data_IF_586401971304
#
_entry.id   IF_586401971304
#
_cell.length_a   1.000
_cell.length_b   1.000
_cell.length_c   1.000
_cell.angle_alpha   90.00
_cell.angle_beta   90.00
_cell.angle_gamma   90.00
#
_symmetry.space_group_name_H-M   'P 1'
#
loop_
_entity.id
_entity.type
_entity.pdbx_description
1 polymer ?
#
# COMPACT_ATOMS: atom_id res chain seq x y z
N UNK A 1 -16.68 25.78 1.47
CA UNK A 1 -15.89 25.69 1.06
C UNK A 1 -16.07 25.31 -0.80
N UNK A 2 -15.68 26.10 -1.68
CA UNK A 2 -15.98 25.91 -2.88
C UNK A 2 -15.44 24.48 -3.81
N UNK A 3 -16.16 23.92 -4.00
CA UNK A 3 -15.33 22.51 -4.49
C UNK A 3 -14.80 22.48 -6.06
N UNK A 4 -15.56 23.50 -6.34
CA UNK A 4 -15.08 24.14 -8.01
C UNK A 4 -13.15 24.57 -7.77
N UNK A 5 -12.53 24.82 -7.13
CA UNK A 5 -11.16 25.71 -7.27
C UNK A 5 -9.94 24.66 -6.40
N UNK A 6 -10.27 23.65 -6.55
CA UNK A 6 -9.12 22.22 -6.03
C UNK A 6 -8.47 22.32 -7.70
N UNK A 7 -7.25 22.34 -7.91
CA UNK A 7 -6.91 21.98 -9.35
C UNK A 7 -7.31 20.20 -9.43
N UNK A 8 -7.68 19.53 -10.33
CA UNK A 8 -7.66 18.59 -10.44
C UNK A 8 -6.63 17.57 -11.01
N UNK A 9 -6.31 16.76 -10.48
CA UNK A 9 -5.13 16.01 -10.48
C UNK A 9 -5.60 15.34 -11.99
N UNK A 10 -5.09 15.67 -13.40
CA UNK A 10 -5.46 14.76 -14.18
C UNK A 10 -4.08 13.53 -14.08
N UNK A 11 -5.13 12.63 -13.47
CA UNK A 11 -4.20 11.15 -13.06
C UNK A 11 -3.18 10.68 -14.97
N UNK A 12 -3.36 10.83 -15.85
CA UNK A 12 -3.13 10.55 -16.99
C UNK A 12 -1.71 11.18 -16.66
N UNK A 13 -1.42 12.28 -16.29
CA UNK A 13 0.04 12.84 -16.58
C UNK A 13 0.65 12.00 -15.17
N UNK A 14 0.52 12.24 -14.30
CA UNK A 14 1.75 11.28 -13.36
C UNK A 14 1.34 9.75 -13.18
N UNK A 15 0.40 8.78 -12.96
CA UNK A 15 0.30 7.75 -13.14
C UNK A 15 1.64 7.04 -14.16
N UNK A 16 1.39 6.99 -15.48
CA UNK A 16 2.68 6.33 -16.23
C UNK A 16 4.07 6.49 -15.51
N UNK A 17 4.28 7.85 -15.15
CA UNK A 17 5.68 8.04 -14.72
C UNK A 17 5.93 7.53 -13.17
N UNK A 18 4.41 7.76 -12.55
CA UNK A 18 5.02 7.07 -10.95
C UNK A 18 5.26 5.41 -10.84
N UNK A 19 4.23 4.87 -11.77
CA UNK A 19 4.11 3.36 -12.41
C UNK A 19 6.09 2.89 -12.79
N UNK A 20 6.04 3.75 -14.00
CA UNK A 20 7.38 3.12 -14.56
C UNK A 20 8.86 3.55 -13.46
N UNK A 21 8.35 4.29 -12.42
CA UNK A 21 9.60 4.48 -11.42
C UNK A 21 9.27 4.21 -10.48
N UNK A 22 8.32 3.31 -9.50
CA UNK A 22 7.94 2.22 -9.06
C UNK A 22 8.83 0.56 -9.64
N UNK A 23 8.29 0.47 -10.91
CA UNK A 23 8.81 -0.56 -11.47
C UNK A 23 10.45 -0.31 -11.52
N UNK A 24 11.24 0.52 -11.14
CA UNK A 24 12.89 0.93 -11.69
C UNK A 24 13.29 0.58 -10.54
N UNK A 25 12.57 1.13 -9.53
CA UNK A 25 13.01 0.65 -7.98
C UNK A 25 12.73 -0.62 -7.84
N UNK A 26 11.72 -1.22 -7.81
CA UNK A 26 11.47 -3.46 -7.88
C UNK A 26 12.77 -3.55 -8.58
N UNK A 27 13.38 -3.18 -9.78
CA UNK A 27 14.30 -4.03 -9.71
C UNK A 27 15.89 -3.84 -9.43
N UNK A 28 15.90 -2.86 -9.00
CA UNK A 28 17.08 -1.63 -8.36
C UNK A 28 17.52 -2.82 -6.90
N UNK A 29 16.23 -2.57 -6.30
CA UNK A 29 15.85 -3.74 -4.98
C UNK A 29 16.21 -4.78 -4.93
N UNK A 30 15.79 -5.71 -6.08
CA UNK A 30 16.08 -6.86 -6.43
C UNK A 30 17.56 -7.16 -7.03
N UNK A 31 18.18 -6.01 -7.80
CA UNK A 31 19.74 -6.55 -8.51
C UNK A 31 20.78 -6.13 -7.15
N UNK A 32 20.12 -4.80 -6.53
CA UNK A 32 21.42 -4.24 -5.46
C UNK A 32 20.99 -4.41 -4.63
N UNK A 33 19.74 -4.35 -3.44
CA UNK A 33 19.07 -4.30 -2.72
C UNK A 33 19.53 -5.64 -1.70
N UNK A 34 20.08 -6.33 -1.92
CA UNK A 34 20.15 -8.12 -1.79
C UNK A 34 21.67 -7.82 -1.21
N UNK A 35 22.29 -6.99 -1.69
CA UNK A 35 23.81 -6.37 -1.31
C UNK A 35 23.72 -5.60 -0.40
N UNK A 36 23.02 -4.81 0.07
CA UNK A 36 22.68 -3.61 1.06
C UNK A 36 21.96 -4.08 2.26
N UNK A 37 21.03 -4.70 2.14
CA UNK A 37 20.08 -4.94 3.29
C UNK A 37 21.02 -6.17 4.66
N UNK A 38 21.13 -5.98 5.81
CA UNK A 38 21.54 -6.60 6.88
C UNK A 38 20.55 -7.85 6.78
N UNK A 39 21.06 -9.56 6.55
CA UNK A 39 20.09 -10.28 6.61
C UNK A 39 20.04 -11.19 5.90
N UNK A 40 19.41 -12.12 5.88
CA UNK A 40 18.93 -13.33 4.77
C UNK A 40 18.36 -12.28 3.15
N UNK A 41 18.90 -12.97 2.38
CA UNK A 41 18.36 -12.80 1.24
C UNK A 41 16.54 -11.88 0.98
N UNK A 42 16.18 -13.39 1.65
CA UNK A 42 14.68 -13.29 1.45
C UNK A 42 13.84 -11.88 1.59
N UNK A 43 14.72 -11.49 2.66
CA UNK A 43 14.07 -9.85 3.32
C UNK A 43 13.65 -8.92 1.98
N UNK A 44 14.73 -9.10 0.85
CA UNK A 44 14.95 -8.47 -0.66
C UNK A 44 13.48 -8.73 -1.45
N UNK A 45 13.65 -10.36 -1.24
CA UNK A 45 12.76 -10.66 -1.97
C UNK A 45 11.06 -10.23 -1.65
N UNK A 46 10.86 -10.11 -0.33
CA UNK A 46 9.29 -9.91 0.76
C UNK A 46 9.54 -8.42 0.54
N UNK A 47 10.76 -7.52 -0.15
CA UNK A 47 10.10 -5.77 -0.01
C UNK A 47 9.97 -6.06 -2.16
N UNK A 48 10.81 -6.68 -2.61
CA UNK A 48 9.97 -6.77 -3.81
C UNK A 48 8.47 -7.22 -3.89
N UNK A 49 8.37 -8.31 -3.61
CA UNK A 49 7.13 -8.86 -3.98
C UNK A 49 5.81 -7.92 -3.29
N UNK A 50 6.07 -6.87 -2.36
CA UNK A 50 5.26 -6.06 -2.09
C UNK A 50 5.14 -4.71 -2.43
N UNK A 51 6.27 -4.38 -3.21
CA UNK A 51 6.41 -3.10 -4.62
C UNK A 51 5.24 -3.58 -5.36
N UNK A 52 5.82 -5.16 -6.00
CA UNK A 52 5.26 -5.82 -6.96
C UNK A 52 3.53 -5.93 -6.75
N UNK A 53 3.09 -6.30 -5.85
CA UNK A 53 1.93 -6.06 -5.19
C UNK A 53 0.72 -4.79 -5.53
N UNK A 54 1.77 -3.64 -4.81
CA UNK A 54 1.67 -2.16 -4.77
C UNK A 54 1.33 -1.50 -6.85
N UNK A 55 2.28 -2.21 -6.87
CA UNK A 55 2.41 -1.49 -8.59
C UNK A 55 0.90 -2.25 -9.79
N UNK A 56 0.60 -3.70 -9.01
CA UNK A 56 -0.01 -4.10 -9.44
C UNK A 56 -1.66 -3.58 -9.12
N UNK A 57 -1.75 -3.64 -8.12
CA UNK A 57 -3.03 -2.61 -7.15
C UNK A 57 -3.27 -1.12 -7.81
N UNK A 58 -2.28 -0.71 -7.59
CA UNK A 58 -2.47 0.88 -8.34
C UNK A 58 -2.70 0.61 -9.92
N UNK A 59 -2.41 -0.06 -10.74
CA UNK A 59 -2.78 -0.45 -12.13
C UNK A 59 -3.90 -0.85 -12.53
N UNK A 60 -4.68 -1.57 -11.49
CA UNK A 60 -5.47 -2.17 -11.07
C UNK A 60 -6.68 -1.14 -11.05
N UNK A 61 -6.41 -0.04 -9.92
CA UNK A 61 -7.26 1.16 -9.50
C UNK A 61 -7.40 2.14 -11.22
N UNK A 62 -6.18 2.11 -11.34
CA UNK A 62 -6.20 3.06 -13.19
C UNK A 62 -7.35 2.19 -14.08
N UNK A 63 -7.40 1.25 -13.93
CA UNK A 63 -7.73 0.59 -15.05
C UNK A 63 -9.52 0.85 -14.88
N UNK A 64 -9.96 0.62 -13.58
CA UNK A 64 -11.24 0.61 -12.92
C UNK A 64 -11.50 1.74 -13.17
N UNK A 65 -11.03 2.89 -12.83
CA UNK A 65 -11.54 3.89 -12.38
C UNK A 65 -11.30 5.05 -14.19
N UNK A 66 -10.38 4.06 -15.24
CA UNK A 66 -10.07 4.81 -16.25
C UNK A 66 -11.62 5.79 -16.99
N UNK A 67 -11.58 7.18 -17.52
CA UNK A 67 -12.39 7.49 -17.97
C UNK A 67 -13.25 7.50 -19.54
N UNK A 68 -12.06 6.75 -20.07
CA UNK A 68 -12.43 5.99 -21.62
C UNK A 68 -13.69 4.53 -21.08
N UNK A 69 -13.53 3.98 -20.05
CA UNK A 69 -14.66 3.47 -19.77
C UNK A 69 -16.29 3.34 -19.10
N UNK A 70 -16.13 4.92 -18.55
CA UNK A 70 -17.10 5.52 -18.34
C UNK A 70 -18.19 5.73 -19.80
N UNK A 71 -17.82 6.01 -20.67
CA UNK A 71 -18.33 6.35 -22.25
C UNK A 71 -18.74 5.18 -22.61
N UNK A 72 -18.16 3.62 -22.62
CA UNK A 72 -18.29 2.85 -22.83
C UNK A 72 -19.46 1.58 -22.62
N UNK A 73 -19.41 2.15 -20.84
CA UNK A 73 -20.46 0.66 -19.95
C UNK A 73 -20.96 1.81 -18.88
N UNK A 74 -20.96 2.83 -18.74
CA UNK A 74 -22.21 3.52 -17.80
C UNK A 74 -22.81 3.00 -16.83
N UNK A 75 -22.71 1.30 -16.87
CA UNK A 75 -23.82 1.01 -15.41
C UNK A 75 -22.84 0.18 -14.74
N UNK A 76 -21.63 -0.49 -14.87
CA UNK A 76 -20.99 -1.23 -14.58
C UNK A 76 -19.68 -0.36 -14.03
N UNK A 77 -18.88 0.58 -14.90
CA UNK A 77 -18.49 1.50 -14.25
C UNK A 77 -18.55 1.78 -12.91
N UNK A 78 -19.22 2.60 -12.36
CA UNK A 78 -19.85 3.55 -11.08
C UNK A 78 -19.23 2.36 -10.13
N UNK A 79 -20.13 0.97 -10.17
CA UNK A 79 -19.77 -0.04 -9.00
C UNK A 79 -18.24 -0.49 -8.48
N UNK A 80 -17.24 0.00 -9.53
CA UNK A 80 -15.93 0.26 -8.62
C UNK A 80 -15.27 1.19 -8.18
N UNK A 81 -16.00 2.19 -7.73
CA UNK A 81 -16.01 3.09 -7.03
C UNK A 81 -15.43 2.53 -5.70
N UNK A 82 -16.53 1.55 -5.46
CA UNK A 82 -16.78 0.92 -4.22
C UNK A 82 -15.42 0.19 -3.76
N UNK A 83 -15.36 -1.02 -4.43
CA UNK A 83 -14.07 -1.15 -4.17
C UNK A 83 -12.79 -0.94 -4.13
N UNK A 84 -12.47 0.52 -4.50
CA UNK A 84 -11.08 1.50 -4.58
C UNK A 84 -10.52 1.16 -2.94
N UNK A 85 -11.47 1.82 -2.73
CA UNK A 85 -10.90 1.62 -0.92
C UNK A 85 -10.04 -0.19 -0.23
N UNK A 86 -10.57 -0.72 -0.59
CA UNK A 86 -9.60 -2.09 0.14
C UNK A 86 -8.46 -2.36 -0.40
N UNK A 87 -8.60 -1.76 -2.11
CA UNK A 87 -7.53 -1.87 -2.53
C UNK A 87 -6.12 -0.70 -2.18
N UNK A 88 -6.60 0.52 -2.14
CA UNK A 88 -5.76 1.44 -1.33
C UNK A 88 -5.14 1.00 0.19
N UNK A 89 -6.58 0.96 0.49
CA UNK A 89 -6.20 0.31 1.41
C UNK A 89 -4.70 -0.64 1.64
N UNK A 90 -4.83 -1.93 0.70
CA UNK A 90 -3.42 -3.05 0.77
C UNK A 90 -2.13 -2.26 -0.09
N UNK A 91 -2.36 -1.41 -0.06
CA UNK A 91 -1.24 0.06 -0.64
C UNK A 91 -0.66 0.33 0.61
N UNK A 92 -1.06 0.78 1.09
CA UNK A 92 -0.93 1.22 2.85
C UNK A 92 -0.52 0.35 3.64
N UNK A 93 -0.70 -0.88 3.59
CA UNK A 93 -0.29 -2.16 4.49
C UNK A 93 1.32 -2.37 3.99
N UNK A 94 1.28 -2.44 2.31
CA UNK A 94 2.73 -2.67 2.08
C UNK A 94 3.84 -1.49 2.35
N UNK A 95 3.03 -0.30 2.26
CA UNK A 95 3.92 0.50 2.77
C UNK A 95 4.36 1.13 4.42
N UNK A 96 3.46 0.56 5.18
CA UNK A 96 3.55 -0.21 6.82
C UNK A 96 5.11 -1.61 6.70
N UNK A 97 4.62 -2.30 6.21
CA UNK A 97 5.44 -3.19 6.37
C UNK A 97 7.13 -2.74 5.72
N UNK A 98 7.10 -2.48 4.32
CA UNK A 98 8.00 -1.67 3.40
C UNK A 98 9.03 -0.72 5.46
N UNK A 99 8.28 0.21 5.47
CA UNK A 99 8.79 0.80 6.49
C UNK A 99 9.51 0.88 7.72
N UNK A 100 8.67 -0.22 8.31
CA UNK A 100 8.97 -0.81 9.07
C UNK A 100 10.14 -1.96 9.19
N UNK A 101 9.87 -2.87 8.26
CA UNK A 101 11.59 -3.72 7.56
C UNK A 101 12.76 -2.81 7.28
N UNK A 102 12.57 -1.41 6.85
CA UNK A 102 13.93 -0.57 6.51
C UNK A 102 14.32 -0.43 7.62
N UNK A 103 13.80 -0.02 8.68
CA UNK A 103 13.51 0.63 10.10
C UNK A 103 14.74 -0.55 10.48
N UNK A 104 14.52 -1.76 10.79
CA UNK A 104 15.75 -2.36 11.37
C UNK A 104 15.49 -4.42 10.19
N UNK A 105 16.05 -4.30 9.22
CA UNK A 105 15.79 -5.20 8.44
C UNK A 105 15.97 -6.19 9.11
N UNK A 106 17.27 -6.92 9.66
CA UNK A 106 17.75 -8.17 10.41
C UNK A 106 16.92 -8.51 11.27
N UNK A 107 15.99 -7.52 12.27
CA UNK A 107 14.62 -7.93 13.14
C UNK A 107 13.53 -7.68 12.81
N UNK A 108 13.13 -7.13 12.00
CA UNK A 108 12.19 -6.29 11.61
C UNK A 108 11.52 -7.76 10.49
N UNK A 109 12.38 -7.80 9.45
CA UNK A 109 12.30 -8.69 7.69
C UNK A 109 12.37 -9.95 8.01
N UNK A 110 13.36 -10.49 9.29
CA UNK A 110 13.18 -11.65 9.92
C UNK A 110 11.88 -12.32 10.76
N UNK A 111 11.05 -10.88 11.17
CA UNK A 111 10.33 -11.39 12.35
C UNK A 111 8.42 -11.45 10.98
N UNK A 112 8.62 -10.21 10.03
CA UNK A 112 7.86 -10.51 8.73
C UNK A 112 8.15 -11.78 8.37
N UNK A 113 9.17 -12.25 7.70
CA UNK A 113 8.76 -13.81 7.21
C UNK A 113 8.14 -14.19 8.22
N UNK A 114 8.95 -15.05 9.14
CA UNK A 114 8.51 -16.11 10.11
C UNK A 114 6.79 -16.00 10.44
N UNK A 115 5.82 -14.59 10.60
CA UNK A 115 4.77 -14.86 10.78
C UNK A 115 4.43 -14.82 9.83
N UNK A 116 4.95 -14.69 8.51
CA UNK A 116 3.99 -15.18 7.22
C UNK A 116 3.85 -16.43 6.86
N UNK A 117 5.28 -17.24 7.45
CA UNK A 117 4.94 -18.53 7.55
C UNK A 117 4.53 -19.56 8.40
N UNK A 118 4.39 -18.52 9.79
CA UNK A 118 3.62 -19.05 11.03
C UNK A 118 1.96 -19.11 10.65
N UNK A 119 1.51 -17.96 10.02
CA UNK A 119 0.27 -17.82 9.46
C UNK A 119 -0.50 -18.74 8.84
N UNK A 120 0.67 -19.11 7.53
CA UNK A 120 -0.12 -20.21 6.86
C UNK A 120 0.31 -21.77 7.54
N UNK A 121 0.99 -22.02 8.11
CA UNK A 121 1.13 -23.23 9.06
C UNK A 121 -0.55 -23.09 10.16
N UNK A 122 -0.69 -22.32 10.58
CA UNK A 122 -2.39 -21.79 11.37
C UNK A 122 -3.34 -22.27 10.31
N UNK A 123 -3.18 -21.60 9.41
CA UNK A 123 -4.47 -21.80 8.49
C UNK A 123 -4.58 -23.25 8.25
N UNK A 124 -3.51 -23.64 7.88
CA UNK A 124 -3.58 -25.33 7.47
C UNK A 124 -3.86 -26.52 7.82
N UNK A 125 -3.15 -26.00 9.59
CA UNK A 125 -3.72 -26.61 10.55
C UNK A 125 -5.53 -26.85 11.13
N UNK A 126 -5.47 -25.60 10.69
CA UNK A 126 -7.45 -24.83 11.13
C UNK A 126 -8.05 -25.73 9.78
N UNK A 127 -7.63 -25.76 8.81
CA UNK A 127 -8.13 -26.53 7.72
C UNK A 127 -8.41 -27.98 7.48
N UNK A 128 -6.98 -28.40 8.15
CA UNK A 128 -7.11 -29.72 8.54
C UNK A 128 -8.21 -30.91 9.44
N UNK A 129 -8.46 -29.40 10.74
CA UNK A 129 -9.48 -29.83 11.99
C UNK A 129 -10.76 -29.44 11.01
N UNK A 130 -11.15 -28.58 9.90
CA UNK A 130 -12.54 -28.22 9.89
C UNK A 130 -12.74 -29.21 9.07
N UNK A 131 -11.81 -29.81 7.67
CA UNK A 131 -12.12 -30.80 6.80
C UNK A 131 -11.71 -32.00 6.59
N UNK A 132 -11.44 -32.16 8.21
CA UNK A 132 -11.34 -33.92 8.24
C UNK A 132 -11.77 -35.11 7.44
N UNK A 133 -11.13 -35.74 6.83
CA UNK A 133 -12.05 -36.92 6.44
C UNK A 133 -12.73 -36.52 5.06
N UNK A 134 -12.05 -35.40 4.57
CA UNK A 134 -12.42 -34.98 3.03
C UNK A 134 -11.18 -35.15 2.00
N UNK A 135 -10.99 -36.22 1.00
CA UNK A 135 -10.24 -36.65 0.45
C UNK A 135 -9.56 -35.47 -0.51
N UNK A 136 -10.33 -34.39 -0.82
CA UNK A 136 -9.80 -33.36 -1.47
C UNK A 136 -9.04 -32.48 -1.22
N UNK A 137 -9.70 -32.26 0.53
CA UNK A 137 -9.05 -31.36 1.48
C UNK A 137 -7.85 -31.88 1.93
N UNK A 138 -7.43 -33.19 1.83
CA UNK A 138 -6.57 -34.03 2.70
C UNK A 138 -5.54 -33.90 1.91
N UNK A 139 -5.65 -34.01 0.26
CA UNK A 139 -4.71 -33.60 -0.90
C UNK A 139 -4.54 -32.27 -1.17
N UNK A 140 -5.23 -31.53 -0.66
CA UNK A 140 -4.70 -30.21 -0.73
C UNK A 140 -4.11 -29.78 -0.12
N UNK A 141 -4.11 -30.06 1.73
CA UNK A 141 -3.33 -29.39 2.50
C UNK A 141 -1.95 -29.73 2.93
N UNK A 142 -1.83 -31.34 2.09
CA UNK A 142 -0.85 -32.16 2.08
C UNK A 142 0.19 -31.32 0.92
N UNK A 143 -0.63 -30.70 0.25
CA UNK A 143 0.71 -29.86 -0.97
C UNK A 143 1.01 -28.58 -0.33
N UNK A 144 -0.14 -28.08 0.68
CA UNK A 144 0.20 -26.87 1.08
C UNK A 144 1.48 -27.15 2.05
N UNK A 145 1.37 -28.07 2.97
CA UNK A 145 2.25 -28.07 3.99
C UNK A 145 3.79 -28.63 3.31
N UNK A 146 3.60 -29.12 1.86
CA UNK A 146 4.82 -29.12 1.17
C UNK A 146 5.34 -27.91 0.77
N UNK A 147 4.50 -27.11 0.41
CA UNK A 147 5.41 -25.98 -0.02
C UNK A 147 5.49 -25.15 1.03
N UNK A 148 5.36 -25.28 1.93
CA UNK A 148 5.46 -24.32 3.47
C UNK A 148 6.88 -25.05 3.86
N UNK A 149 7.11 -25.98 3.77
CA UNK A 149 8.29 -26.89 4.75
C UNK A 149 9.54 -26.46 3.56
N UNK A 150 9.24 -26.50 2.28
CA UNK A 150 10.02 -25.82 1.16
C UNK A 150 10.48 -24.25 1.35
N UNK A 151 9.51 -23.59 1.73
CA UNK A 151 9.73 -22.65 2.22
C UNK A 151 10.55 -21.64 3.73
N UNK A 152 10.04 -22.87 4.76
CA UNK A 152 11.12 -23.35 5.76
C UNK A 152 12.81 -23.51 5.06
N UNK A 153 12.96 -24.45 5.13
CA UNK A 153 14.22 -25.04 4.34
C UNK A 153 15.09 -23.88 3.59
N UNK A 154 14.39 -23.01 2.80
CA UNK A 154 15.06 -22.29 1.72
C UNK A 154 15.18 -21.21 2.60
N UNK A 155 14.17 -20.66 3.60
CA UNK A 155 14.49 -19.66 4.72
C UNK A 155 16.19 -19.85 5.78
N UNK A 156 16.09 -21.29 5.80
CA UNK A 156 16.96 -21.35 6.85
C UNK A 156 16.69 -21.51 8.18
N UNK A 157 15.20 -21.47 8.20
CA UNK A 157 14.62 -22.06 9.74
C UNK A 157 14.42 -23.15 10.16
N UNK A 158 13.80 -23.28 11.18
CA UNK A 158 13.59 -24.65 12.10
C UNK A 158 11.92 -24.86 11.78
N UNK A 159 11.25 -25.47 11.94
CA UNK A 159 9.88 -25.57 12.41
C UNK A 159 9.55 -24.90 13.53
N UNK A 160 10.03 -25.33 14.67
CA UNK A 160 9.88 -25.15 16.37
C UNK A 160 10.12 -23.23 15.97
N UNK A 161 11.58 -22.54 15.27
CA UNK A 161 11.64 -21.47 15.51
C UNK A 161 10.43 -20.23 14.73
N UNK A 162 9.69 -20.71 13.71
CA UNK A 162 8.51 -20.72 12.67
C UNK A 162 7.33 -20.78 14.04
N UNK A 163 7.27 -21.51 14.22
CA UNK A 163 5.93 -21.78 15.54
C UNK A 163 6.53 -21.03 16.46
N UNK A 164 7.63 -20.80 17.20
CA UNK A 164 7.71 -19.93 18.37
C UNK A 164 7.63 -18.22 18.03
N UNK A 165 7.44 -17.86 16.62
CA UNK A 165 7.39 -16.79 16.41
C UNK A 165 6.48 -15.79 16.48
N UNK A 166 6.08 -14.63 16.71
CA UNK A 166 5.31 -13.66 16.91
C UNK A 166 5.02 -13.43 15.86
N UNK A 167 3.48 -13.29 15.87
CA UNK A 167 2.47 -12.78 15.05
C UNK A 167 2.99 -11.33 15.00
N UNK A 168 3.38 -10.69 13.39
CA UNK A 168 3.85 -9.87 12.84
C UNK A 168 2.69 -9.01 13.05
N UNK A 169 2.49 -7.97 13.30
CA UNK A 169 1.54 -7.03 13.76
C UNK A 169 1.56 -5.70 13.90
N UNK A 170 2.18 -4.83 12.47
CA UNK A 170 2.63 -3.33 12.92
C UNK A 170 1.70 -2.38 13.35
N UNK A 171 0.76 -2.21 12.94
CA UNK A 171 0.09 -1.27 13.45
C UNK A 171 -0.56 -1.64 15.23
N UNK A 172 -0.73 -2.88 15.83
CA UNK A 172 -0.75 -3.00 17.33
C UNK A 172 0.65 -3.25 18.06
N UNK A 173 1.50 -3.21 17.36
CA UNK A 173 2.63 -3.54 18.31
C UNK A 173 3.65 -2.03 18.38
N UNK A 174 3.51 -1.17 16.84
CA UNK A 174 4.87 -0.45 16.43
C UNK A 174 4.29 0.60 16.67
N UNK A 175 2.25 1.33 16.15
CA UNK A 175 2.42 2.15 15.75
C UNK A 175 1.31 2.88 16.96
N UNK A 176 0.46 1.46 17.30
CA UNK A 176 -0.56 2.57 18.41
C UNK A 176 -0.22 2.10 19.58
N UNK A 177 0.64 0.90 20.25
CA UNK A 177 0.88 0.58 21.67
C UNK A 177 2.14 1.66 22.28
N UNK A 178 2.66 2.12 21.45
CA UNK A 178 4.19 2.97 21.82
C UNK A 178 4.11 3.95 22.61
N UNK A 179 4.62 4.97 23.67
CA UNK A 179 4.91 5.92 23.90
C UNK A 179 5.20 6.60 23.07
N UNK A 180 4.76 7.62 22.80
CA UNK A 180 5.00 9.17 21.73
C UNK A 180 6.66 9.10 22.03
N UNK A 181 7.22 9.14 23.12
CA UNK A 181 8.62 10.09 23.55
C UNK A 181 9.38 8.62 23.01
N UNK A 182 9.37 7.30 23.28
CA UNK A 182 9.80 6.30 22.44
C UNK A 182 9.80 5.83 21.01
N UNK A 183 9.03 6.62 20.13
CA UNK A 183 8.46 6.47 18.88
C UNK A 183 10.53 7.11 18.00
N UNK A 184 10.47 5.96 17.11
CA UNK A 184 11.37 6.31 16.31
C UNK A 184 10.59 6.88 15.11
N UNK A 185 11.54 7.80 14.21
CA UNK A 185 10.94 8.42 13.52
C UNK A 185 10.06 7.89 12.06
N UNK A 186 10.21 6.40 11.77
CA UNK A 186 9.16 6.17 11.05
C UNK A 186 7.92 5.48 11.85
N UNK A 187 8.46 5.77 12.89
CA UNK A 187 6.91 5.02 13.64
C UNK A 187 5.72 6.40 14.33
N UNK A 188 6.25 7.61 14.29
CA UNK A 188 5.74 8.61 14.32
C UNK A 188 5.27 8.77 12.56
N UNK A 189 5.78 8.78 11.47
CA UNK A 189 5.50 8.91 9.96
C UNK A 189 4.44 8.34 9.97
N UNK A 190 4.80 7.22 10.40
CA UNK A 190 3.69 5.80 9.80
C UNK A 190 2.18 6.12 10.80
N UNK A 191 2.76 6.52 12.09
CA UNK A 191 1.47 6.96 12.82
C UNK A 191 0.54 8.03 12.69
N UNK A 192 1.01 9.62 11.77
CA UNK A 192 0.66 10.37 11.42
C UNK A 192 -0.21 9.47 9.94
N UNK A 193 0.39 9.22 9.12
CA UNK A 193 -0.48 8.32 8.21
C UNK A 193 -1.39 7.60 8.20
N UNK A 194 -1.40 6.85 9.70
CA UNK A 194 -2.64 6.25 10.01
C UNK A 194 -4.00 6.76 10.59
N UNK A 195 -3.70 8.14 10.99
CA UNK A 195 -4.74 9.13 11.24
C UNK A 195 -5.08 9.61 10.04
N UNK A 196 -4.61 9.99 9.02
CA UNK A 196 -4.79 10.39 7.81
C UNK A 196 -5.19 10.00 6.67
N UNK A 197 -4.92 8.73 6.88
CA UNK A 197 -5.57 7.61 5.50
C UNK A 197 -6.00 6.04 5.92
N UNK A 198 -4.97 5.37 6.74
CA UNK A 198 -5.55 4.33 7.13
C UNK A 198 -6.77 3.98 7.91
N UNK A 199 -7.24 4.67 9.24
CA UNK A 199 -8.88 5.01 9.60
C UNK A 199 -9.64 4.46 9.00
N UNK A 200 -9.88 5.48 8.05
CA UNK A 200 -10.83 5.71 7.05
C UNK A 200 -11.10 4.41 5.90
N UNK A 201 -9.63 4.05 5.58
CA UNK A 201 -9.80 2.52 4.67
C UNK A 201 -10.06 1.30 5.25
N UNK A 202 -9.61 1.38 6.53
CA UNK A 202 -9.69 0.42 7.52
C UNK A 202 -11.40 0.28 8.17
N UNK A 203 -12.02 0.81 8.00
CA UNK A 203 -13.41 1.42 8.56
C UNK A 203 -14.24 0.55 7.11
N UNK A 204 -13.99 1.02 6.17
CA UNK A 204 -14.79 1.05 4.49
C UNK A 204 -14.44 -0.07 4.50
N UNK A 205 -12.73 -1.10 4.48
CA UNK A 205 -12.45 -2.66 3.95
C UNK A 205 -12.98 -3.45 4.77
N UNK A 206 -13.89 -3.01 6.28
CA UNK A 206 -14.35 -4.03 7.60
C UNK A 206 -15.96 -3.87 7.09
N UNK A 207 -16.55 -3.25 6.16
CA UNK A 207 -17.90 -3.00 5.96
C UNK A 207 -18.47 -2.34 6.90
N UNK A 208 -18.02 -1.59 7.82
CA UNK A 208 -18.43 -0.58 9.23
C UNK A 208 -19.46 0.46 8.69
N UNK A 209 -20.29 0.64 9.33
CA UNK A 209 -21.27 1.58 9.00
C UNK A 209 -20.33 3.37 8.96
N UNK A 210 -19.39 3.62 9.56
CA UNK A 210 -18.90 4.51 9.66
C UNK A 210 -18.20 5.07 8.57
N UNK A 211 -18.14 3.81 8.13
CA UNK A 211 -17.31 3.51 6.39
C UNK A 211 -17.69 4.06 5.46
N UNK A 212 -19.09 3.45 5.68
CA UNK A 212 -19.82 3.31 4.32
C UNK A 212 -20.47 4.78 4.15
N UNK A 213 -20.36 6.13 5.64
CA UNK A 213 -21.11 7.06 5.37
C UNK A 213 -19.48 7.93 4.47
N UNK A 214 -18.45 7.51 4.54
CA UNK A 214 -17.55 7.94 3.43
C UNK A 214 -17.36 7.69 2.14
N UNK A 215 -18.50 6.64 1.71
CA UNK A 215 -19.02 6.23 0.36
C UNK A 215 -20.07 6.67 -0.18
N UNK A 216 -20.45 7.54 0.54
CA UNK A 216 -22.11 8.06 0.37
C UNK A 216 -21.94 8.58 -0.98
N UNK A 217 -20.82 9.28 -1.34
CA UNK A 217 -20.90 9.90 -3.08
C UNK A 217 -20.46 8.85 -3.84
N UNK A 218 -20.24 7.81 -4.09
CA UNK A 218 -20.55 6.20 -4.50
C UNK A 218 -22.03 5.84 -4.58
N UNK A 219 -22.50 5.85 -3.62
CA UNK A 219 -23.45 4.66 -3.57
C UNK A 219 -24.80 5.45 -4.04
N UNK A 220 -24.43 7.08 -4.30
CA UNK A 220 -25.65 7.92 -4.20
C UNK A 220 -25.46 7.72 -6.31
N UNK A 221 -24.31 7.73 -6.24
CA UNK A 221 -23.85 8.05 -7.71
C UNK A 221 -24.11 6.50 -8.20
N UNK A 222 -24.35 5.70 -7.98
CA UNK A 222 -25.20 3.92 -8.53
C UNK A 222 -26.02 3.95 -8.47
N UNK A 223 -27.06 5.01 -7.84
CA UNK A 223 -28.45 5.08 -7.67
C UNK A 223 -29.06 6.06 -8.42
N UNK A 224 -28.42 7.05 -9.60
CA UNK A 224 -28.57 8.16 -9.94
C UNK A 224 -29.74 8.31 -10.56
N UNK A 225 -29.91 7.39 -11.51
CA UNK A 225 -31.66 7.15 -12.23
C UNK A 225 -32.56 7.99 -10.85
N UNK A 226 -32.15 7.26 -9.85
CA UNK A 226 -33.27 7.37 -8.85
C UNK A 226 -33.68 8.92 -8.43
N UNK A 227 -32.66 9.76 -9.17
CA UNK A 227 -32.53 11.14 -8.58
C UNK A 227 -32.70 12.19 -9.34
N UNK A 228 -34.14 13.28 -9.25
CA UNK A 228 -34.14 14.41 -10.01
C UNK A 228 -33.18 14.94 -10.74
N UNK A 229 -33.27 15.50 -12.36
CA UNK A 229 -32.34 15.39 -12.79
C UNK A 229 -31.69 16.29 -12.65
N UNK A 230 -32.21 17.72 -11.98
CA UNK A 230 -31.34 18.79 -11.19
C UNK A 230 -30.48 18.48 -10.01
N UNK A 231 -30.33 17.16 -9.35
CA UNK A 231 -29.38 16.88 -8.77
C UNK A 231 -28.30 15.84 -8.70
N UNK A 232 -28.98 15.13 -10.46
CA UNK A 232 -27.42 14.55 -11.03
C UNK A 232 -25.79 15.09 -11.04
N UNK A 233 -25.67 16.04 -11.48
CA UNK A 233 -24.35 17.36 -11.79
C UNK A 233 -24.04 17.39 -10.24
N UNK A 234 -24.40 17.58 -9.48
CA UNK A 234 -24.07 17.56 -7.78
C UNK A 234 -23.49 16.17 -7.40
N UNK A 235 -24.14 15.01 -7.37
CA UNK A 235 -23.87 13.54 -6.94
C UNK A 235 -23.03 13.44 -8.05
N UNK A 236 -22.71 13.28 -9.64
CA UNK A 236 -21.80 13.42 -10.21
C UNK A 236 -20.53 13.97 -10.15
N UNK A 237 -20.59 15.24 -9.69
CA UNK A 237 -18.91 16.10 -9.03
C UNK A 237 -18.69 15.47 -8.27
N UNK A 238 -19.25 15.18 -7.20
CA UNK A 238 -18.84 14.42 -5.72
C UNK A 238 -18.42 13.41 -6.05
N UNK A 239 -19.36 12.50 -6.96
CA UNK A 239 -18.34 10.97 -6.93
C UNK A 239 -17.03 11.25 -7.93
N UNK A 240 -16.90 12.14 -8.77
CA UNK A 240 -15.41 12.08 -9.51
C UNK A 240 -14.72 13.04 -8.98
N UNK A 241 -14.83 13.44 -7.73
CA UNK A 241 -14.08 13.85 -6.20
C UNK A 241 -13.94 13.16 -5.76
N UNK A 242 -14.57 12.27 -5.44
CA UNK A 242 -14.49 11.00 -4.21
C UNK A 242 -13.09 9.84 -5.28
N UNK A 243 -13.46 9.67 -6.36
CA UNK A 243 -12.41 9.23 -7.15
C UNK A 243 -10.80 9.64 -7.09
N UNK A 244 -11.01 11.03 -7.50
CA UNK A 244 -9.82 12.10 -7.62
C UNK A 244 -9.03 11.48 -6.31
N UNK A 245 -10.06 11.79 -5.08
CA UNK A 245 -8.96 11.70 -3.51
C UNK A 245 -8.62 9.62 -3.93
N UNK A 246 -9.05 8.81 -4.30
CA UNK A 246 -8.61 7.70 -3.98
C UNK A 246 -8.09 7.25 -4.70
N UNK A 247 -6.97 7.62 -6.07
CA UNK A 247 -6.15 7.59 -6.81
C UNK A 247 -5.04 8.69 -6.27
N UNK A 248 -5.57 9.65 -5.74
CA UNK A 248 -4.24 10.57 -5.34
C UNK A 248 -3.69 10.20 -3.98
N UNK A 249 -4.56 9.03 -3.25
CA UNK A 249 -3.76 8.36 -2.24
C UNK A 249 -3.07 6.97 -2.37
N UNK A 250 -3.94 6.44 -3.77
CA UNK A 250 -3.04 5.30 -4.07
C UNK A 250 -1.73 5.86 -4.33
N UNK A 251 -1.39 6.78 -5.04
CA UNK A 251 -0.73 7.80 -5.47
C UNK A 251 0.86 7.89 -4.53
N UNK A 252 0.09 8.27 -3.79
CA UNK A 252 1.21 8.85 -2.58
C UNK A 252 1.45 7.58 -1.70
N UNK A 253 0.92 6.43 -1.82
CA UNK A 253 1.34 4.96 -0.87
C UNK A 253 2.50 4.97 -1.65
N UNK A 254 2.28 4.97 -3.34
CA UNK A 254 3.71 3.93 -3.82
C UNK A 254 4.44 4.95 -4.17
N UNK A 255 4.79 6.18 -4.04
CA UNK A 255 5.58 7.21 -3.70
C UNK A 255 6.24 7.55 -3.01
N UNK A 256 5.62 7.64 -1.63
CA UNK A 256 6.04 6.98 -0.21
C UNK A 256 6.97 5.91 0.01
N UNK A 257 6.58 5.02 -1.04
CA UNK A 257 7.01 3.39 -0.98
C UNK A 257 8.69 4.13 -1.50
N UNK A 258 8.52 4.67 -2.91
CA UNK A 258 9.55 4.33 -3.59
C UNK A 258 10.17 5.46 -2.99
N UNK A 259 9.96 6.66 -2.78
CA UNK A 259 10.90 7.39 -1.70
C UNK A 259 11.74 6.75 -0.21
N UNK A 260 10.97 6.20 0.61
CA UNK A 260 11.73 5.02 1.58
C UNK A 260 12.37 4.27 0.95
N UNK A 261 12.33 3.56 0.13
CA UNK A 261 13.72 2.56 -0.44
C UNK A 261 14.76 3.65 -0.89
N UNK A 262 14.48 4.72 -1.62
CA UNK A 262 15.78 5.26 -2.02
C UNK A 262 16.57 6.14 -1.03
N UNK A 263 15.79 6.54 0.63
CA UNK A 263 16.17 7.04 1.45
C UNK A 263 17.40 6.55 2.30
N UNK A 264 16.56 5.10 1.84
CA UNK A 264 17.17 3.59 2.57
C UNK A 264 18.97 3.45 1.78
N UNK A 265 18.11 2.72 0.19
CA UNK A 265 19.70 2.04 -0.43
C UNK A 265 20.14 3.24 -1.10
N UNK A 266 19.54 4.81 -0.78
CA UNK A 266 20.67 5.57 -2.22
C UNK A 266 21.32 5.17 -3.05
N UNK A 267 20.26 3.92 -4.38
CA UNK A 267 20.79 4.15 -5.52
C UNK A 267 21.57 4.89 -6.26
N UNK A 268 22.69 4.95 -6.38
CA UNK A 268 23.61 5.92 -7.48
C UNK A 268 23.27 5.44 -9.07
N UNK A 269 23.62 6.67 -9.73
CA UNK A 269 24.13 6.41 -10.73
C UNK A 269 22.43 6.65 -11.47
N UNK A 270 21.62 6.64 -10.61
CA UNK A 270 19.90 6.72 -11.70
C UNK A 270 19.34 7.49 -11.49
N UNK A 271 18.42 8.28 -12.52
CA UNK A 271 17.73 9.27 -12.37
C UNK A 271 16.31 9.46 -11.79
N UNK A 272 16.28 8.16 -10.57
CA UNK A 272 15.89 7.98 -9.77
C UNK A 272 15.56 9.00 -8.67
N UNK A 273 16.28 9.85 -8.40
CA UNK A 273 16.32 10.84 -7.34
C UNK A 273 15.35 12.11 -8.21
N UNK A 274 15.74 12.02 -9.40
CA UNK A 274 14.76 13.52 -10.57
C UNK A 274 13.78 13.36 -10.59
N UNK A 275 13.66 11.85 -10.81
CA UNK A 275 12.36 11.31 -11.12
C UNK A 275 11.18 11.68 -9.76
N UNK A 276 11.77 10.84 -8.48
CA UNK A 276 11.30 11.37 -7.07
C UNK A 276 10.62 12.49 -6.83
N UNK A 277 11.85 13.70 -7.05
CA UNK A 277 11.21 15.05 -7.14
C UNK A 277 10.16 15.75 -8.09
N UNK A 278 10.32 14.84 -8.80
CA UNK A 278 9.31 15.28 -9.99
C UNK A 278 7.66 15.23 -9.89
N UNK A 279 7.27 14.09 -9.37
CA UNK A 279 6.29 13.40 -8.66
C UNK A 279 6.06 13.97 -7.31
N UNK A 280 7.36 14.27 -6.60
CA UNK A 280 6.70 14.74 -5.36
C UNK A 280 5.65 16.64 -6.12
N UNK A 281 6.94 16.98 -6.34
CA UNK A 281 6.50 18.16 -7.38
C UNK A 281 5.10 18.33 -7.99
N UNK A 282 4.71 17.51 -8.70
CA UNK A 282 3.31 17.22 -9.63
C UNK A 282 2.35 16.74 -8.65
N UNK A 283 2.77 16.57 -7.84
CA UNK A 283 1.57 15.73 -6.63
C UNK A 283 1.12 16.74 -5.45
N UNK A 284 2.11 17.53 -5.24
CA UNK A 284 2.05 18.64 -4.27
C UNK A 284 0.73 19.70 -4.11
N UNK A 285 -0.06 19.53 -5.42
CA UNK A 285 -1.33 20.10 -5.51
C UNK A 285 -2.52 19.83 -4.71
N UNK A 286 -2.12 18.28 -4.06
CA UNK A 286 -3.05 17.87 -2.91
C UNK A 286 -2.52 18.18 -1.65
N UNK A 287 -3.53 18.68 -0.74
CA UNK A 287 -2.68 19.28 0.61
C UNK A 287 -2.62 18.22 1.55
N UNK A 288 -2.86 17.00 1.36
CA UNK A 288 -3.17 15.76 1.85
C UNK A 288 -1.63 14.99 1.75
N UNK A 289 -0.78 15.37 0.47
CA UNK A 289 0.20 14.86 0.06
C UNK A 289 1.55 15.74 0.15
N UNK A 290 0.86 17.29 0.02
CA UNK A 290 2.10 18.21 0.54
C UNK A 290 2.32 18.04 2.00
N UNK A 291 1.46 18.13 3.18
CA UNK A 291 1.38 17.62 4.28
C UNK A 291 2.51 16.51 4.84
N UNK A 292 2.59 15.42 4.05
CA UNK A 292 3.19 14.68 4.12
C UNK A 292 4.99 15.09 3.64
N UNK A 293 5.10 15.90 2.49
CA UNK A 293 5.93 16.12 1.41
C UNK A 293 6.65 16.84 3.02
N UNK A 294 5.97 17.84 3.34
CA UNK A 294 6.36 18.90 4.48
C UNK A 294 7.01 18.35 5.72
N UNK A 295 6.22 17.45 6.25
CA UNK A 295 6.32 16.65 7.49
C UNK A 295 7.50 16.14 7.83
N UNK A 296 7.83 14.89 6.36
CA UNK A 296 8.71 13.85 6.61
C UNK A 296 9.60 14.01 5.22
N UNK A 297 9.41 14.36 4.14
CA UNK A 297 10.46 14.05 3.04
C UNK A 297 11.36 14.97 2.88
N UNK A 298 10.07 16.19 2.62
CA UNK A 298 11.27 17.45 2.09
C UNK A 298 12.96 17.69 3.04
N UNK A 299 12.65 17.76 4.46
CA UNK A 299 13.88 17.85 5.16
C UNK A 299 15.14 16.59 5.31
N UNK A 300 14.01 15.41 5.16
CA UNK A 300 15.31 14.10 4.54
C UNK A 300 15.50 14.17 3.36
N UNK A 301 14.91 14.23 2.24
CA UNK A 301 15.77 14.09 0.95
C UNK A 301 16.83 15.56 1.00
N UNK A 302 16.83 16.63 1.35
CA UNK A 302 17.85 17.17 1.44
C UNK A 302 18.80 16.65 2.06
N UNK A 303 18.79 16.12 3.26
CA UNK A 303 19.70 15.59 4.16
C UNK A 303 20.42 14.86 3.12
N UNK A 304 19.64 13.38 2.64
CA UNK A 304 20.37 12.63 2.00
C UNK A 304 20.70 13.07 0.38
N UNK A 305 20.55 14.08 -0.03
CA UNK A 305 21.61 14.82 -1.25
C UNK A 305 20.73 13.91 -2.28
N UNK A 306 18.84 14.03 -2.12
CA UNK A 306 17.90 13.67 -3.53
C UNK A 306 17.73 14.85 -4.01
N UNK A 307 17.27 15.81 -2.79
CA UNK A 307 17.17 17.03 -3.22
C UNK A 307 18.38 17.96 -3.78
N UNK A 308 18.49 19.00 -4.83
CA UNK A 308 19.49 19.58 -4.68
C UNK A 308 19.92 20.72 -3.85
N UNK A 309 21.02 20.89 -3.52
CA UNK A 309 21.53 22.02 -2.30
C UNK A 309 21.16 23.22 -2.32
N UNK A 310 20.41 23.97 -1.60
CA UNK A 310 20.13 25.22 -1.53
C UNK A 310 20.70 26.20 -2.01
#
# INVERSE_FOLDING_TARGET
>A
MDLDDKPRIDAKTFQEPLWKLAEAMAQLVTREGMKHLPGPGFIAEDIHMMIRQTIATYNLLFYLNADERREQDCYWNNNYGVVTAPLVRSMIDCLYNITLILENPAENGIAYHKSGIKKRLLDIEEDQKTYAGKPDWDSYNAQQLQAIDWLIRGSGFTEAEIRDAKIWKPLGIYILQGKPEDATPHQKFLKTFTHMQWRQYSALSHASFDGYIGEIPAGAYFVLDRFPHEGRPKIEKMYLAFLTRHIGRAALAILCIVTELQLYFRFQGHEINERIVKMWDALQGVFEIKEIYDERYHALMRKKGILPKA
#
